data_IF_546535722948
#
_entry.id   IF_546535722948
#
_cell.length_a   1.000
_cell.length_b   1.000
_cell.length_c   1.000
_cell.angle_alpha   90.00
_cell.angle_beta   90.00
_cell.angle_gamma   90.00
#
_symmetry.space_group_name_H-M   'P 1'
#
loop_
_entity.id
_entity.type
_entity.pdbx_description
1 polymer ?
#
# COMPACT_ATOMS: atom_id res chain seq x y z
N UNK A 1 8.21 -23.95 -14.55
CA UNK A 1 8.06 -23.22 -13.34
C UNK A 1 8.67 -21.78 -13.99
N UNK A 2 7.15 -20.67 -14.05
CA UNK A 2 7.81 -19.36 -14.54
C UNK A 2 8.01 -18.14 -13.29
N UNK A 3 8.82 -17.24 -13.46
CA UNK A 3 9.06 -15.90 -12.34
C UNK A 3 9.31 -15.20 -13.31
N UNK A 4 7.98 -14.09 -12.65
CA UNK A 4 7.74 -12.46 -13.43
C UNK A 4 7.95 -11.62 -11.78
N UNK A 5 8.25 -10.75 -11.98
CA UNK A 5 8.44 -9.37 -11.19
C UNK A 5 7.65 -8.06 -11.24
N UNK A 6 6.87 -7.84 -10.27
CA UNK A 6 6.55 -6.34 -10.51
C UNK A 6 6.23 -5.88 -8.67
N UNK A 7 7.08 -4.23 -8.56
CA UNK A 7 7.09 -3.53 -6.96
C UNK A 7 7.34 -4.58 -6.51
N UNK A 8 9.17 -5.43 -6.27
CA UNK A 8 8.60 -5.94 -5.09
C UNK A 8 8.28 -6.91 -4.75
N UNK A 9 7.74 -7.11 -5.37
CA UNK A 9 6.67 -8.86 -4.94
C UNK A 9 7.03 -9.93 -6.69
N UNK A 10 7.40 -11.10 -6.11
CA UNK A 10 7.57 -12.11 -7.08
C UNK A 10 6.43 -12.97 -7.19
N UNK A 11 6.19 -13.17 -8.39
CA UNK A 11 4.96 -14.20 -9.00
C UNK A 11 5.71 -15.23 -9.65
N UNK A 12 5.15 -16.64 -9.38
CA UNK A 12 5.58 -17.75 -9.72
C UNK A 12 4.29 -18.65 -9.88
N UNK A 13 4.75 -19.68 -10.14
CA UNK A 13 3.57 -20.41 -10.76
C UNK A 13 3.56 -21.97 -10.50
N UNK A 14 2.70 -22.81 -10.08
CA UNK A 14 2.39 -24.23 -9.74
C UNK A 14 1.94 -24.83 -11.15
N UNK A 15 1.31 -25.86 -11.92
CA UNK A 15 0.63 -26.08 -12.86
C UNK A 15 -1.07 -25.81 -12.82
N UNK A 16 -1.45 -25.48 -10.86
CA UNK A 16 -2.74 -25.13 -11.58
C UNK A 16 -2.72 -23.63 -10.75
N UNK A 17 -2.13 -23.32 -9.88
CA UNK A 17 -1.95 -22.25 -8.90
C UNK A 17 -0.78 -20.61 -9.27
N UNK A 18 -0.86 -19.76 -8.87
CA UNK A 18 -0.01 -18.71 -8.94
C UNK A 18 -0.04 -18.05 -7.03
N UNK A 19 1.12 -17.72 -7.00
CA UNK A 19 1.93 -17.47 -5.68
C UNK A 19 2.40 -16.27 -5.74
N UNK A 20 2.25 -15.60 -5.16
CA UNK A 20 2.95 -14.19 -4.69
C UNK A 20 4.28 -14.45 -3.44
N UNK A 21 4.96 -13.56 -3.64
CA UNK A 21 6.17 -13.69 -2.93
C UNK A 21 6.88 -12.71 -2.20
N UNK A 22 6.86 -12.08 -1.54
CA UNK A 22 7.46 -10.73 -0.63
C UNK A 22 8.76 -10.54 -0.61
N UNK A 23 9.74 -10.20 -1.20
CA UNK A 23 11.12 -10.71 -0.36
C UNK A 23 11.52 -9.69 0.28
N UNK A 24 11.25 -8.58 0.91
CA UNK A 24 10.75 -7.72 2.25
C UNK A 24 10.58 -8.34 3.53
N UNK A 25 9.09 -8.83 3.32
CA UNK A 25 8.88 -10.15 4.85
C UNK A 25 9.09 -11.11 4.63
N UNK A 26 9.69 -11.82 3.58
CA UNK A 26 9.85 -13.35 3.17
C UNK A 26 8.53 -13.93 3.76
N UNK A 27 7.53 -13.48 2.67
CA UNK A 27 6.12 -14.17 2.96
C UNK A 27 5.61 -14.20 1.72
N UNK A 28 5.82 -15.98 1.50
CA UNK A 28 4.61 -16.20 0.95
C UNK A 28 3.02 -17.09 0.41
N UNK A 29 2.38 -16.06 -0.32
CA UNK A 29 0.52 -16.23 -0.40
C UNK A 29 0.19 -16.89 -1.41
N UNK A 30 -0.73 -17.84 -1.81
CA UNK A 30 -2.00 -18.07 -2.76
C UNK A 30 -1.86 -16.85 -3.30
N UNK A 31 -1.81 -16.37 -4.67
CA UNK A 31 -2.17 -15.06 -4.84
C UNK A 31 -3.69 -15.38 -6.39
N UNK A 32 -3.51 -16.88 -6.77
CA UNK A 32 -5.06 -17.18 -7.70
C UNK A 32 -4.86 -18.58 -7.90
N UNK A 33 -5.90 -19.31 -8.69
CA UNK A 33 -5.86 -20.32 -9.10
C UNK A 33 -6.24 -20.19 -10.43
N UNK A 34 -5.69 -21.19 -11.38
CA UNK A 34 -5.49 -21.09 -12.52
C UNK A 34 -6.53 -22.62 -12.82
N UNK A 35 -7.32 -21.98 -13.72
CA UNK A 35 -8.52 -23.32 -14.64
C UNK A 35 -7.92 -24.01 -15.64
N UNK A 36 -7.77 -25.05 -15.09
CA UNK A 36 -6.92 -26.13 -15.78
C UNK A 36 -7.75 -27.11 -16.67
N UNK A 37 -8.86 -26.66 -17.06
CA UNK A 37 -9.95 -27.31 -17.64
C UNK A 37 -9.34 -27.14 -19.32
N UNK A 38 -8.44 -26.75 -19.77
CA UNK A 38 -7.51 -26.23 -20.83
C UNK A 38 -6.35 -26.29 -20.64
N UNK A 39 -5.97 -27.77 -19.69
CA UNK A 39 -4.60 -27.86 -20.26
C UNK A 39 -3.94 -26.19 -18.81
N UNK A 40 -2.38 -26.71 -18.22
CA UNK A 40 -1.74 -26.13 -17.14
C UNK A 40 -1.62 -24.82 -17.75
N UNK A 41 -0.93 -24.27 -16.34
CA UNK A 41 0.01 -23.04 -16.12
C UNK A 41 1.19 -23.25 -16.87
N UNK A 42 2.12 -22.51 -17.59
CA UNK A 42 3.18 -23.09 -18.07
C UNK A 42 4.13 -21.86 -17.63
N UNK A 43 3.46 -20.60 -18.07
CA UNK A 43 4.56 -19.20 -18.25
C UNK A 43 3.55 -18.33 -17.54
N UNK A 44 4.07 -17.28 -16.94
CA UNK A 44 3.32 -16.18 -16.40
C UNK A 44 3.87 -14.48 -17.44
N UNK A 45 2.90 -13.78 -17.45
CA UNK A 45 3.31 -12.76 -18.05
C UNK A 45 2.70 -11.29 -16.89
N UNK A 46 3.26 -10.36 -16.87
CA UNK A 46 2.86 -9.11 -16.48
C UNK A 46 2.75 -8.27 -17.52
N UNK A 47 1.90 -7.45 -17.04
CA UNK A 47 1.65 -6.43 -18.66
C UNK A 47 1.03 -5.72 -18.08
N UNK A 48 1.15 -4.29 -17.92
CA UNK A 48 0.44 -2.63 -17.03
C UNK A 48 0.08 -2.90 -16.21
N UNK A 49 1.08 -3.66 -14.85
CA UNK A 49 0.11 -4.18 -13.42
C UNK A 49 -0.87 -5.67 -13.56
N UNK A 50 -1.38 -6.07 -14.34
CA UNK A 50 -1.67 -7.28 -14.92
C UNK A 50 -1.37 -8.34 -14.87
N UNK A 51 -1.57 -9.25 -13.82
CA UNK A 51 -0.90 -10.76 -13.99
C UNK A 51 -2.18 -12.06 -15.35
N UNK A 52 -0.95 -12.48 -15.94
CA UNK A 52 -1.93 -13.31 -16.68
C UNK A 52 -0.87 -14.90 -16.95
N UNK A 53 -2.06 -16.05 -17.00
CA UNK A 53 -0.99 -17.28 -17.02
C UNK A 53 -1.41 -17.44 -18.05
N UNK A 54 -0.03 -17.83 -18.96
CA UNK A 54 -0.02 -18.57 -20.08
C UNK A 54 -0.59 -20.31 -19.79
N UNK A 55 -1.92 -20.24 -20.38
CA UNK A 55 -2.05 -22.06 -20.11
C UNK A 55 -2.53 -22.80 -21.30
N UNK A 56 -1.95 -24.24 -21.32
CA UNK A 56 -2.20 -25.01 -22.80
C UNK A 56 -1.99 -26.28 -22.20
N UNK A 57 -2.47 -27.03 -22.85
CA UNK A 57 -1.82 -28.79 -22.81
C UNK A 57 -0.69 -29.58 -22.96
N UNK A 58 0.20 -28.67 -23.09
CA UNK A 58 1.67 -28.85 -23.61
C UNK A 58 2.46 -27.36 -23.20
N UNK A 59 3.81 -27.75 -22.62
CA UNK A 59 4.93 -26.59 -22.85
C UNK A 59 5.25 -25.87 -24.13
N UNK A 60 5.08 -27.21 -25.41
CA UNK A 60 5.99 -26.23 -26.56
C UNK A 60 4.65 -26.51 -27.62
N UNK A 61 2.99 -25.80 -27.16
CA UNK A 61 2.59 -25.53 -28.36
C UNK A 61 2.03 -24.47 -28.25
N UNK A 62 1.00 -22.94 -28.58
CA UNK A 62 0.46 -21.93 -28.13
C UNK A 62 -0.54 -22.06 -27.36
N UNK A 63 -0.02 -20.89 -26.50
CA UNK A 63 -0.52 -20.82 -25.25
C UNK A 63 -1.66 -19.99 -24.99
N UNK A 64 -2.46 -20.10 -24.85
CA UNK A 64 -4.06 -18.98 -24.11
C UNK A 64 -3.45 -18.03 -22.76
N UNK A 65 -3.51 -16.81 -22.82
CA UNK A 65 -2.87 -15.73 -21.89
C UNK A 65 -4.61 -15.82 -21.31
N UNK A 66 -4.82 -16.17 -19.89
CA UNK A 66 -5.58 -16.18 -19.23
C UNK A 66 -5.74 -15.31 -17.99
N UNK A 67 -5.92 -13.87 -17.80
CA UNK A 67 -6.10 -13.26 -16.67
C UNK A 67 -6.25 -14.00 -15.93
N UNK A 68 -5.28 -13.50 -14.62
CA UNK A 68 -5.16 -14.05 -13.35
C UNK A 68 -5.29 -12.96 -12.22
N UNK A 69 -5.21 -11.77 -12.46
CA UNK A 69 -5.85 -10.76 -11.63
C UNK A 69 -4.69 -9.94 -11.90
N UNK A 70 -5.00 -8.52 -10.93
CA UNK A 70 -4.18 -7.49 -11.03
C UNK A 70 -3.58 -7.25 -9.45
N UNK A 71 -2.05 -7.12 -10.36
CA UNK A 71 -0.87 -7.45 -9.51
C UNK A 71 -1.19 -6.72 -7.84
N UNK A 72 -0.63 -7.27 -6.92
CA UNK A 72 -0.47 -6.62 -5.75
C UNK A 72 0.33 -5.24 -5.97
N UNK A 73 -0.43 -4.41 -5.77
CA UNK A 73 0.34 -2.61 -6.00
C UNK A 73 1.01 -2.81 -4.21
N UNK A 74 2.44 -3.15 -4.13
CA UNK A 74 2.91 -2.75 -3.00
C UNK A 74 2.06 -1.73 -2.86
N UNK A 75 1.63 -1.53 -1.42
CA UNK A 75 1.10 -0.13 -1.26
C UNK A 75 2.28 0.23 -0.46
N UNK A 76 2.93 1.07 -1.71
CA UNK A 76 3.76 2.02 -0.97
C UNK A 76 3.65 2.58 0.50
N UNK A 77 3.90 1.66 0.76
CA UNK A 77 4.23 2.31 2.61
C UNK A 77 4.66 3.99 2.24
N UNK A 78 4.57 4.82 1.29
CA UNK A 78 4.74 5.83 1.93
C UNK A 78 4.64 5.89 3.26
N UNK A 79 5.62 5.99 3.97
CA UNK A 79 6.38 6.64 4.69
C UNK A 79 5.52 7.89 5.27
N UNK A 80 4.35 8.02 5.45
CA UNK A 80 3.75 8.87 5.53
C UNK A 80 4.80 9.96 5.84
N UNK A 81 4.83 11.37 4.53
CA UNK A 81 5.74 12.46 5.03
C UNK A 81 5.18 12.88 5.89
N UNK A 82 5.37 12.32 7.51
CA UNK A 82 5.12 12.73 8.03
C UNK A 82 5.32 14.21 8.99
N UNK A 83 4.47 15.12 8.19
CA UNK A 83 5.28 16.46 8.20
C UNK A 83 4.77 17.32 9.35
N UNK A 84 5.58 17.41 10.27
CA UNK A 84 5.11 18.27 11.23
C UNK A 84 3.94 19.38 11.34
N UNK A 85 3.29 19.20 11.86
CA UNK A 85 1.76 19.86 11.66
C UNK A 85 0.59 19.16 10.19
N UNK A 86 0.73 18.41 9.75
CA UNK A 86 0.11 17.93 8.86
C UNK A 86 -0.12 16.51 9.75
N UNK A 87 -1.80 16.38 10.32
CA UNK A 87 -2.27 15.51 11.32
C UNK A 87 -3.08 14.48 10.29
N UNK A 88 -3.86 15.25 9.30
CA UNK A 88 -4.33 14.37 8.01
C UNK A 88 -4.06 13.44 7.02
N UNK A 89 -2.70 13.76 7.03
CA UNK A 89 -1.59 13.55 5.99
C UNK A 89 -1.82 13.73 5.04
N UNK A 90 -2.67 14.78 4.42
CA UNK A 90 -3.05 15.21 2.97
C UNK A 90 -1.68 15.81 2.37
N UNK A 91 -0.31 16.08 3.06
CA UNK A 91 0.27 16.29 2.67
C UNK A 91 0.62 18.08 2.84
N UNK A 92 -0.17 18.51 3.12
CA UNK A 92 -0.77 20.17 3.01
C UNK A 92 -0.75 20.47 4.64
N UNK A 93 0.08 21.08 5.27
CA UNK A 93 -0.53 21.95 6.75
C UNK A 93 -1.14 22.92 6.56
N UNK A 94 -2.80 22.81 7.00
CA UNK A 94 -3.91 23.54 6.60
C UNK A 94 -4.87 23.68 8.40
N UNK A 95 -5.62 24.13 8.00
CA UNK A 95 -6.55 24.97 9.11
C UNK A 95 -7.38 23.18 9.45
N UNK A 96 -7.84 22.53 8.49
CA UNK A 96 -8.35 21.19 9.08
C UNK A 96 -7.19 20.19 9.93
N UNK A 97 -6.23 20.49 9.72
CA UNK A 97 -5.04 19.53 10.63
C UNK A 97 -5.19 20.46 12.01
N UNK A 98 -5.51 21.69 12.21
CA UNK A 98 -5.66 22.63 13.42
C UNK A 98 -6.82 22.25 14.17
N UNK A 99 -7.93 22.06 13.55
CA UNK A 99 -9.32 21.56 13.59
C UNK A 99 -9.32 20.21 14.35
N UNK A 100 -8.36 18.73 13.87
CA UNK A 100 -8.81 17.56 14.13
C UNK A 100 -7.84 18.10 15.48
N UNK A 101 -6.53 18.23 15.60
CA UNK A 101 -6.46 18.27 16.79
C UNK A 101 -7.03 19.04 18.09
N UNK A 102 -7.92 20.03 17.61
CA UNK A 102 -9.39 20.65 18.31
C UNK A 102 -10.20 19.54 19.41
N UNK A 103 -10.24 18.77 17.67
CA UNK A 103 -11.22 17.67 17.62
C UNK A 103 -11.02 16.94 19.14
N UNK A 104 -9.72 16.25 18.86
CA UNK A 104 -8.91 15.32 19.51
C UNK A 104 -8.70 15.97 20.83
N UNK A 105 -8.61 16.83 21.20
CA UNK A 105 -8.55 17.26 22.37
C UNK A 105 -9.93 17.33 23.04
N UNK A 106 -10.97 17.97 22.22
CA UNK A 106 -12.27 17.74 22.95
C UNK A 106 -12.82 16.11 23.14
N UNK A 107 -11.88 15.37 22.77
CA UNK A 107 -12.06 13.70 22.94
C UNK A 107 -13.43 13.22 21.69
N UNK A 108 -13.55 14.35 21.02
CA UNK A 108 -14.56 14.18 19.70
C UNK A 108 -13.61 12.90 18.29
N UNK A 109 -12.53 12.91 18.42
CA UNK A 109 -12.08 12.15 17.74
C UNK A 109 -10.94 11.10 18.25
N UNK A 110 -10.31 10.14 17.39
CA UNK A 110 -9.35 9.12 18.11
C UNK A 110 -8.01 9.39 17.20
N UNK A 111 -6.92 9.82 17.15
CA UNK A 111 -5.83 9.88 16.33
C UNK A 111 -5.04 8.57 16.76
N UNK A 112 -4.28 8.14 15.13
CA UNK A 112 -3.35 7.37 15.38
C UNK A 112 -1.93 7.58 15.90
N UNK A 113 -0.84 6.67 16.20
CA UNK A 113 0.05 7.00 17.02
C UNK A 113 1.38 7.78 16.03
N UNK A 114 0.95 7.67 14.75
CA UNK A 114 1.35 8.76 13.99
C UNK A 114 1.33 10.10 13.61
N UNK A 115 -0.16 10.30 13.69
CA UNK A 115 -1.15 11.23 13.75
C UNK A 115 -0.69 12.14 14.77
N UNK A 116 -0.64 11.38 16.20
CA UNK A 116 0.05 11.99 17.69
C UNK A 116 0.99 12.70 17.63
N UNK A 117 2.25 11.53 16.49
CA UNK A 117 3.80 12.52 16.51
C UNK A 117 3.70 13.89 16.23
N UNK A 118 2.94 13.95 15.25
CA UNK A 118 2.88 15.29 14.20
C UNK A 118 1.95 16.42 14.75
N UNK A 119 1.16 15.62 15.67
CA UNK A 119 0.22 16.67 15.85
C UNK A 119 0.52 17.51 17.15
N UNK A 120 1.76 16.85 17.83
CA UNK A 120 2.57 16.91 19.31
C UNK A 120 3.58 18.36 18.63
N UNK A 121 3.07 19.96 18.18
CA UNK A 121 4.06 20.65 17.39
C UNK A 121 4.88 21.70 18.10
N UNK A 122 4.76 21.83 19.35
CA UNK A 122 5.42 21.62 20.39
C UNK A 122 6.67 20.96 20.71
N UNK A 123 6.63 20.02 20.57
CA UNK A 123 7.10 18.32 21.78
C UNK A 123 7.34 18.59 22.96
N UNK A 124 6.26 18.85 23.08
CA UNK A 124 6.30 18.81 24.69
C UNK A 124 5.62 17.62 25.41
N UNK A 125 4.77 16.72 24.49
CA UNK A 125 5.03 14.91 24.54
C UNK A 125 3.34 15.09 25.08
N UNK A 126 2.42 16.26 24.83
CA UNK A 126 0.80 16.27 24.96
C UNK A 126 0.33 17.16 23.63
N UNK A 127 -0.39 16.51 23.01
CA UNK A 127 -1.54 17.11 22.19
C UNK A 127 -2.33 17.65 22.61
N UNK A 128 -2.75 18.88 22.35
CA UNK A 128 -3.54 19.82 22.94
C UNK A 128 -3.83 21.21 22.16
N UNK A 129 -4.83 22.00 22.62
CA UNK A 129 -4.56 23.07 21.81
C UNK A 129 -4.13 23.94 21.86
N UNK A 130 -2.27 23.77 22.25
CA UNK A 130 -1.67 24.75 22.41
C UNK A 130 -0.92 24.24 21.20
N UNK A 131 -0.57 23.19 20.74
CA UNK A 131 -0.27 22.62 19.37
C UNK A 131 -1.45 23.67 18.32
N UNK A 132 -2.16 23.46 17.87
CA UNK A 132 -3.16 23.80 17.67
C UNK A 132 -3.43 25.50 17.17
N UNK A 133 -2.51 26.26 18.28
CA UNK A 133 -1.96 28.04 17.93
C UNK A 133 -0.87 27.75 17.40
N UNK A 134 -0.19 27.10 17.77
CA UNK A 134 1.27 27.42 17.05
C UNK A 134 1.58 26.71 15.76
N UNK A 135 0.60 26.27 15.19
CA UNK A 135 0.31 25.55 14.03
C UNK A 135 -0.67 26.81 13.09
N UNK A 136 -1.54 27.60 13.66
CA UNK A 136 -2.28 28.37 13.31
C UNK A 136 -1.21 29.68 13.47
N UNK A 137 -0.13 29.96 13.91
CA UNK A 137 0.77 31.01 14.41
C UNK A 137 1.58 30.48 12.95
N UNK A 138 2.29 29.59 12.69
CA UNK A 138 2.97 29.27 11.72
C UNK A 138 2.15 29.40 10.21
N UNK A 139 1.55 29.19 10.07
CA UNK A 139 0.50 29.48 8.49
C UNK A 139 0.37 31.01 8.82
N UNK A 140 0.03 31.54 9.76
CA UNK A 140 0.46 33.25 9.05
C UNK A 140 1.48 33.90 9.45
N UNK A 141 2.47 33.35 9.52
CA UNK A 141 3.80 33.74 9.59
C UNK A 141 4.62 33.54 7.94
N UNK A 142 3.83 32.63 7.25
CA UNK A 142 4.79 32.11 6.11
C UNK A 142 4.40 32.50 5.27
#
# INVERSE_FOLDING_TARGET
MSLDENNGLLYFNSADCIYSYDVATNTMNEFASVDTSSGYCYGLRIADGTLYSAVSTSPNVELVMKFSGECIKDTLITIPNIRQGDVNGDGVISIIDVTDIQKYSAGGVILTGEQLAVADYNNDGIVNIVDATEIQKFMVSS
#
